data_IF_512790713897
#
_entry.id   IF_512790713897
#
_cell.length_a   1.000
_cell.length_b   1.000
_cell.length_c   1.000
_cell.angle_alpha   90.00
_cell.angle_beta   90.00
_cell.angle_gamma   90.00
#
_symmetry.space_group_name_H-M   'P 1'
#
loop_
_entity.id
_entity.type
_entity.pdbx_description
1 polymer ?
#
# COMPACT_ATOMS: atom_id res chain seq x y z
N UNK A 1 -1.56 -12.54 11.18
CA UNK A 1 -0.16 -12.70 11.36
C UNK A 1 0.52 -13.82 10.26
N UNK A 2 1.30 -13.43 9.54
CA UNK A 2 1.82 -14.55 8.22
C UNK A 2 3.17 -15.06 9.45
N UNK A 3 3.45 -16.55 9.12
CA UNK A 3 4.90 -17.14 9.33
C UNK A 3 6.15 -16.13 9.06
N UNK A 4 6.69 -15.41 10.12
CA UNK A 4 7.81 -14.82 9.84
C UNK A 4 7.63 -13.30 9.94
N UNK A 5 6.56 -12.40 10.07
CA UNK A 5 5.84 -11.20 10.41
C UNK A 5 6.66 -11.00 11.94
N UNK A 6 6.89 -10.09 12.77
CA UNK A 6 6.72 -9.71 13.93
C UNK A 6 6.15 -8.53 14.31
N UNK A 7 5.50 -8.69 15.25
CA UNK A 7 4.45 -7.93 15.78
C UNK A 7 5.46 -6.07 16.03
N UNK A 8 4.58 -5.58 15.68
CA UNK A 8 5.68 -3.98 16.15
C UNK A 8 6.59 -3.47 14.89
N UNK A 9 7.41 -4.64 14.08
CA UNK A 9 8.09 -4.54 13.13
C UNK A 9 7.25 -4.57 11.77
N UNK A 10 6.70 -5.61 11.28
CA UNK A 10 5.88 -5.74 10.26
C UNK A 10 4.65 -5.16 10.29
N UNK A 11 4.29 -5.08 11.12
CA UNK A 11 2.83 -4.25 11.55
C UNK A 11 2.41 -4.42 12.85
N UNK A 12 1.83 -3.48 13.95
CA UNK A 12 0.93 -3.69 14.83
C UNK A 12 -0.72 -4.88 14.21
N UNK A 13 -0.48 -5.86 14.59
CA UNK A 13 -1.64 -7.20 14.27
C UNK A 13 -2.54 -6.62 15.69
N UNK A 14 -3.91 -5.78 15.12
CA UNK A 14 -4.72 -5.65 15.67
C UNK A 14 -5.93 -6.39 15.98
N UNK A 15 -7.08 -6.61 16.59
CA UNK A 15 -8.35 -7.39 16.02
C UNK A 15 -9.41 -6.38 14.91
N UNK A 16 -10.44 -7.22 14.27
CA UNK A 16 -10.76 -6.38 13.55
C UNK A 16 -11.67 -5.70 13.67
N UNK A 17 -12.35 -5.92 15.36
CA UNK A 17 -12.88 -5.04 16.24
C UNK A 17 -12.09 -4.05 16.78
N UNK A 18 -11.07 -3.79 17.38
CA UNK A 18 -10.11 -2.87 17.37
C UNK A 18 -9.86 -2.00 16.41
N UNK A 19 -9.81 -2.63 14.96
CA UNK A 19 -9.23 -1.54 14.04
C UNK A 19 -10.67 -0.69 13.56
N UNK A 20 -12.18 -1.38 13.73
CA UNK A 20 -13.31 -0.97 13.62
C UNK A 20 -13.03 0.87 14.65
N UNK A 21 -13.19 0.05 15.51
CA UNK A 21 -13.41 0.93 16.68
C UNK A 21 -12.47 2.46 16.73
N UNK A 22 -11.16 1.81 15.85
CA UNK A 22 -10.20 3.22 15.93
C UNK A 22 -10.56 4.18 14.55
N UNK A 23 -11.05 3.42 13.84
CA UNK A 23 -11.93 3.86 12.20
C UNK A 23 -13.43 4.84 12.84
N UNK A 24 -13.70 4.40 13.70
CA UNK A 24 -14.85 5.42 14.09
C UNK A 24 -14.25 6.52 15.18
N UNK A 25 -12.88 6.76 15.81
CA UNK A 25 -12.56 7.50 16.44
C UNK A 25 -11.67 8.52 15.64
N UNK A 26 -11.39 8.20 14.56
CA UNK A 26 -10.17 8.83 13.53
C UNK A 26 -9.31 8.55 14.07
N UNK A 27 -8.70 7.26 14.48
CA UNK A 27 -6.97 6.92 14.88
C UNK A 27 -6.02 7.25 13.85
N UNK A 28 -6.82 6.51 11.75
CA UNK A 28 -5.79 6.41 11.06
C UNK A 28 -6.01 7.63 10.45
N UNK A 29 -4.64 8.33 9.80
CA UNK A 29 -4.58 8.88 8.84
C UNK A 29 -5.38 8.73 7.65
N UNK A 30 -5.26 7.38 7.18
CA UNK A 30 -5.49 6.66 6.12
C UNK A 30 -5.76 5.22 6.58
N UNK A 31 -7.01 4.46 6.25
CA UNK A 31 -7.38 3.53 6.09
C UNK A 31 -7.70 2.80 4.59
N UNK A 32 -7.59 1.34 4.96
CA UNK A 32 -8.54 0.36 3.78
C UNK A 32 -8.72 -1.09 4.20
N UNK A 33 -9.61 -1.82 3.38
CA UNK A 33 -10.16 -2.74 3.51
C UNK A 33 -9.54 -3.57 2.09
N UNK A 34 -8.45 -4.43 2.12
CA UNK A 34 -7.88 -5.50 1.53
C UNK A 34 -8.14 -7.27 1.84
N UNK A 35 -8.75 -7.58 1.22
CA UNK A 35 -8.87 -9.18 1.55
C UNK A 35 -9.67 -9.58 2.73
N UNK A 36 -10.86 -8.31 3.19
CA UNK A 36 -11.23 -8.82 4.30
C UNK A 36 -10.59 -8.62 5.63
N UNK A 37 -9.57 -7.91 5.46
CA UNK A 37 -8.46 -7.19 6.36
C UNK A 37 -8.23 -5.90 6.33
N UNK A 38 -8.12 -5.04 7.25
CA UNK A 38 -8.28 -3.68 7.91
C UNK A 38 -6.85 -3.71 8.00
N UNK A 39 -6.58 -2.40 6.90
CA UNK A 39 -5.12 -1.92 7.20
C UNK A 39 -5.03 -0.60 6.93
N UNK A 40 -4.37 0.43 7.72
CA UNK A 40 -4.56 1.87 7.68
C UNK A 40 -2.98 2.02 8.64
N UNK A 41 -2.77 3.75 8.51
CA UNK A 41 -1.73 4.56 8.75
C UNK A 41 -2.05 5.31 10.09
N UNK A 42 -1.47 4.68 11.45
CA UNK A 42 -2.17 5.91 12.36
C UNK A 42 -1.63 7.35 12.45
N UNK A 43 -2.73 8.22 12.78
CA UNK A 43 -2.05 9.71 12.84
C UNK A 43 -0.73 9.91 13.51
N UNK A 44 -0.29 9.29 14.75
CA UNK A 44 1.19 9.02 15.07
C UNK A 44 2.05 8.46 14.21
N UNK A 45 2.03 7.70 13.40
CA UNK A 45 3.18 7.11 12.78
C UNK A 45 2.67 7.84 11.37
N UNK A 46 2.06 8.69 11.00
CA UNK A 46 1.87 9.97 9.97
C UNK A 46 2.78 10.68 10.59
N UNK A 47 2.72 11.15 11.30
CA UNK A 47 3.59 12.22 12.03
C UNK A 47 5.09 11.87 12.55
N UNK A 48 5.59 10.63 12.69
CA UNK A 48 6.68 10.52 13.15
C UNK A 48 7.32 9.72 12.02
N UNK A 49 6.92 9.18 11.10
CA UNK A 49 7.30 8.13 9.97
C UNK A 49 8.41 9.47 8.60
N UNK A 50 9.23 8.81 8.22
CA UNK A 50 9.52 10.06 6.73
C UNK A 50 9.53 8.95 5.94
N UNK A 51 9.07 7.96 5.83
CA UNK A 51 8.84 6.76 4.75
C UNK A 51 7.53 5.88 4.88
N UNK A 52 6.40 5.39 3.93
CA UNK A 52 5.24 5.11 3.64
C UNK A 52 5.41 4.65 2.30
N UNK A 53 4.94 2.68 2.19
CA UNK A 53 4.57 2.52 1.07
C UNK A 53 2.90 2.28 1.15
N UNK A 54 2.43 3.23 0.11
CA UNK A 54 1.12 3.12 -0.41
C UNK A 54 0.43 2.78 -1.39
N UNK A 55 -0.90 2.47 -1.22
CA UNK A 55 -1.42 2.18 -2.64
C UNK A 55 -2.29 3.91 -3.33
N UNK A 56 -2.66 3.70 -4.19
CA UNK A 56 -3.15 5.00 -5.42
C UNK A 56 -4.26 5.58 -4.30
N UNK A 57 -4.92 4.39 -3.78
CA UNK A 57 -6.19 4.92 -2.74
C UNK A 57 -6.13 5.77 -1.69
N UNK A 58 -4.83 5.04 -0.96
CA UNK A 58 -4.31 5.93 0.03
C UNK A 58 -3.65 7.08 -0.10
N UNK A 59 -3.43 7.52 -1.51
CA UNK A 59 -2.52 8.78 -1.79
C UNK A 59 -3.69 9.74 -2.20
N UNK A 60 -5.22 9.17 -2.25
CA UNK A 60 -6.07 10.14 -2.71
C UNK A 60 -6.53 11.22 -1.32
N UNK A 61 -5.91 10.45 -0.22
CA UNK A 61 -6.62 10.50 1.06
C UNK A 61 -5.58 11.65 1.46
N UNK A 62 -4.39 11.75 1.21
CA UNK A 62 -3.67 12.79 1.35
C UNK A 62 -3.90 14.37 1.12
N UNK A 63 -4.04 15.46 2.23
CA UNK A 63 -4.88 16.37 2.53
C UNK A 63 -3.92 17.25 1.90
N UNK A 64 -3.88 18.52 1.39
CA UNK A 64 -3.38 19.29 0.40
C UNK A 64 -2.23 20.11 1.42
N UNK A 65 -2.18 19.96 2.40
CA UNK A 65 -0.86 20.92 3.14
C UNK A 65 -0.07 19.40 2.96
N UNK A 66 -0.34 18.10 3.51
CA UNK A 66 0.57 17.48 3.36
C UNK A 66 0.97 16.82 3.00
N UNK A 67 0.14 17.07 1.26
CA UNK A 67 0.98 16.65 -0.39
C UNK A 67 1.79 17.51 -0.47
N UNK A 68 1.93 18.88 -0.58
CA UNK A 68 2.67 19.74 -0.38
C UNK A 68 4.27 19.72 0.27
N UNK A 69 4.93 18.70 1.10
CA UNK A 69 5.46 18.37 1.82
C UNK A 69 5.82 16.91 1.86
N UNK A 70 5.16 16.53 1.10
CA UNK A 70 5.30 14.76 0.83
C UNK A 70 6.09 14.51 -0.70
N UNK A 71 6.98 13.82 -0.64
CA UNK A 71 7.07 13.38 -2.05
C UNK A 71 6.79 12.03 -2.37
N UNK A 72 6.22 11.97 -3.60
CA UNK A 72 5.98 10.64 -3.47
C UNK A 72 6.45 10.01 -4.89
N UNK A 73 6.87 9.00 -4.65
CA UNK A 73 7.80 7.90 -5.59
C UNK A 73 7.06 7.22 -6.42
N UNK A 74 6.65 6.61 -7.12
CA UNK A 74 5.71 5.73 -7.82
C UNK A 74 6.38 4.89 -8.42
N UNK A 75 6.79 3.24 -8.25
CA UNK A 75 7.58 2.05 -8.85
C UNK A 75 6.27 1.49 -9.63
N UNK A 76 7.05 2.11 -11.38
CA UNK A 76 5.94 1.38 -12.16
C UNK A 76 7.11 0.59 -12.92
N UNK A 77 7.60 -0.27 -12.53
CA UNK A 77 8.20 -1.41 -13.86
C UNK A 77 7.39 -1.95 -14.71
N UNK A 78 7.68 -2.55 -15.90
CA UNK A 78 7.18 -3.05 -16.85
C UNK A 78 5.66 -4.38 -16.52
N UNK A 79 4.80 -4.60 -16.89
CA UNK A 79 3.85 -5.79 -16.49
C UNK A 79 4.73 -7.16 -16.17
N UNK A 80 6.07 -7.43 -17.43
CA UNK A 80 6.37 -8.72 -18.04
C UNK A 80 7.73 -9.05 -16.45
N UNK A 81 8.00 -7.69 -15.53
CA UNK A 81 8.49 -7.93 -14.61
C UNK A 81 8.40 -8.16 -13.16
N UNK A 82 6.96 -7.77 -13.01
CA UNK A 82 6.25 -7.49 -12.15
C UNK A 82 6.01 -9.52 -12.20
N UNK A 83 5.13 -9.34 -13.25
CA UNK A 83 5.15 -11.45 -13.62
C UNK A 83 6.20 -12.30 -13.27
N UNK A 84 7.27 -12.12 -13.60
CA UNK A 84 8.64 -12.94 -12.94
C UNK A 84 8.79 -12.79 -11.86
N UNK A 85 8.58 -11.62 -11.04
CA UNK A 85 8.79 -11.62 -9.79
C UNK A 85 8.04 -12.07 -9.10
N UNK A 86 6.76 -12.20 -9.23
CA UNK A 86 5.57 -12.81 -8.45
C UNK A 86 5.56 -14.54 -8.92
N UNK A 87 6.08 -14.62 -10.03
CA UNK A 87 6.65 -16.46 -10.64
C UNK A 87 7.88 -16.74 -9.44
N UNK A 88 9.03 -16.03 -9.11
CA UNK A 88 10.21 -16.69 -8.38
C UNK A 88 9.21 -16.30 -6.75
N UNK A 89 8.15 -15.56 -6.62
CA UNK A 89 7.74 -16.00 -5.32
C UNK A 89 6.30 -16.89 -5.33
N UNK A 90 6.64 -17.77 -5.71
CA UNK A 90 6.02 -19.33 -6.32
C UNK A 90 4.10 -18.80 -6.56
N UNK A 91 3.60 -17.80 -7.07
CA UNK A 91 2.43 -17.74 -7.15
C UNK A 91 1.49 -18.43 -8.06
N UNK A 92 0.69 -18.10 -8.15
CA UNK A 92 -0.05 -19.45 -8.98
C UNK A 92 0.04 -18.63 -10.36
N UNK A 93 -0.42 -18.87 -11.36
CA UNK A 93 -0.82 -18.17 -12.56
C UNK A 93 -2.49 -17.99 -12.57
N UNK A 94 -3.30 -17.88 -11.41
CA UNK A 94 -4.45 -17.09 -11.37
C UNK A 94 -4.46 -16.34 -10.51
N UNK A 95 -3.62 -16.78 -9.56
CA UNK A 95 -3.23 -15.37 -8.56
C UNK A 95 -2.69 -14.17 -9.38
N UNK A 96 -1.65 -14.46 -10.28
CA UNK A 96 -0.83 -13.68 -10.82
C UNK A 96 -1.53 -12.67 -12.24
N UNK A 97 -2.70 -13.52 -12.69
CA UNK A 97 -3.46 -12.78 -13.71
C UNK A 97 -4.57 -12.29 -12.76
N UNK A 98 -5.05 -12.44 -12.06
CA UNK A 98 -5.91 -11.48 -10.94
C UNK A 98 -4.83 -10.08 -10.62
N UNK A 99 -3.63 -9.98 -9.82
CA UNK A 99 -3.43 -9.37 -9.58
C UNK A 99 -2.92 -8.48 -10.55
N UNK A 100 -2.80 -8.81 -11.80
CA UNK A 100 -2.18 -7.91 -12.75
C UNK A 100 -3.44 -6.90 -13.40
N UNK A 101 -4.58 -7.57 -13.05
CA UNK A 101 -6.01 -7.33 -14.13
C UNK A 101 -5.99 -6.09 -13.00
N UNK A 102 -6.09 -6.48 -11.86
CA UNK A 102 -6.37 -5.66 -10.40
C UNK A 102 -5.75 -4.22 -10.59
N UNK A 103 -4.08 -4.35 -10.73
CA UNK A 103 -3.63 -3.38 -10.58
C UNK A 103 -3.32 -2.17 -11.74
N UNK A 104 -4.03 -2.96 -12.92
CA UNK A 104 -3.86 -2.37 -14.30
C UNK A 104 -5.19 -1.02 -14.16
N UNK A 105 -5.82 -1.96 -13.00
CA UNK A 105 -7.58 -0.94 -12.97
C UNK A 105 -6.94 0.32 -11.68
N UNK A 106 -6.33 -0.22 -10.89
CA UNK A 106 -6.21 0.89 -9.78
C UNK A 106 -5.58 1.68 -10.18
N UNK A 107 -4.28 1.41 -10.98
CA UNK A 107 -2.70 2.42 -10.94
C UNK A 107 -3.50 3.22 -12.93
N UNK A 108 -4.69 2.36 -13.17
CA UNK A 108 -5.15 3.24 -14.51
C UNK A 108 -5.10 4.74 -14.36
N UNK A 109 -4.01 5.56 -15.15
CA UNK A 109 -4.18 7.11 -15.05
C UNK A 109 -4.00 7.66 -13.71
N UNK A 110 -2.93 6.64 -12.95
CA UNK A 110 -2.29 7.72 -11.61
C UNK A 110 -1.63 8.43 -11.80
N UNK A 111 -1.41 9.81 -11.81
CA UNK A 111 -0.83 10.59 -12.00
C UNK A 111 -0.01 11.84 -10.39
N UNK A 112 -0.81 11.14 -9.43
CA UNK A 112 -0.28 11.99 -8.39
C UNK A 112 0.99 11.61 -7.96
N UNK A 113 2.09 11.75 -8.43
CA UNK A 113 3.11 11.72 -8.18
C UNK A 113 4.30 12.72 -8.27
N UNK A 114 5.61 12.54 -7.61
CA UNK A 114 6.73 13.25 -8.26
C UNK A 114 7.68 12.98 -8.95
N UNK A 115 8.29 11.40 -8.82
CA UNK A 115 8.94 10.76 -9.61
C UNK A 115 8.48 9.33 -10.14
N UNK A 116 8.22 8.80 -10.70
CA UNK A 116 7.71 7.72 -11.72
C UNK A 116 9.29 7.00 -12.22
N UNK A 117 9.66 5.79 -11.33
CA UNK A 117 10.68 4.92 -11.86
C UNK A 117 10.15 3.54 -12.36
N UNK A 118 10.57 3.23 -13.68
CA UNK A 118 10.03 1.97 -14.63
C UNK A 118 11.66 1.10 -14.35
N UNK A 119 12.76 1.42 -14.07
CA UNK A 119 13.56 0.28 -13.92
C UNK A 119 12.99 -0.46 -13.77
N UNK A 120 13.83 -1.84 -14.43
CA UNK A 120 13.67 -3.39 -14.15
C UNK A 120 14.21 -3.90 -12.58
N UNK A 121 15.15 -2.97 -12.64
CA UNK A 121 16.26 -3.33 -11.47
C UNK A 121 16.44 -2.68 -9.96
N UNK A 122 15.61 -2.48 -9.92
CA UNK A 122 15.10 -1.27 -8.23
C UNK A 122 14.38 -2.61 -7.03
#
# INVERSE_FOLDING_TARGET
MRPGEQEGVDYKFIKNDVFAFMTQIGAFYEHVIHNGFGYGTGMKEWQTSDCFIMETDGIKHIDSKSRKHTFIIYLNPPAKIRKERMVERGWTEEQINKRIKEDNKKFKNFMDYDLMITNPNF
#
